data_IF_412074092027
#
_entry.id   IF_412074092027
#
_cell.length_a   1.000
_cell.length_b   1.000
_cell.length_c   1.000
_cell.angle_alpha   90.00
_cell.angle_beta   90.00
_cell.angle_gamma   90.00
#
_symmetry.space_group_name_H-M   'P 1'
#
loop_
_entity.id
_entity.type
_entity.pdbx_description
1 polymer ?
#
# COMPACT_ATOMS: atom_id res chain seq x y z
N UNK A 1 -40.00 -27.30 15.03
CA UNK A 1 -39.95 -26.00 16.80
C UNK A 1 -39.04 -26.25 17.39
N UNK A 2 -37.92 -25.99 18.10
CA UNK A 2 -36.87 -26.35 19.03
C UNK A 2 -35.42 -26.68 18.30
N UNK A 3 -34.61 -25.78 18.11
CA UNK A 3 -33.28 -25.16 18.65
C UNK A 3 -32.62 -25.59 19.08
N UNK A 4 -31.49 -25.54 18.59
CA UNK A 4 -29.64 -24.68 18.69
C UNK A 4 -29.56 -25.61 19.82
N UNK A 5 -28.96 -26.34 20.72
CA UNK A 5 -28.94 -26.31 22.00
C UNK A 5 -27.19 -26.86 22.54
N UNK A 6 -27.32 -28.23 21.19
CA UNK A 6 -26.22 -29.62 21.65
C UNK A 6 -24.88 -29.28 21.24
N UNK A 7 -24.68 -27.86 20.15
CA UNK A 7 -23.08 -27.85 20.22
C UNK A 7 -21.83 -27.64 21.14
N UNK A 8 -22.04 -27.45 21.97
CA UNK A 8 -21.19 -27.12 23.14
C UNK A 8 -21.09 -28.27 24.23
N UNK A 9 -20.93 -29.34 24.22
CA UNK A 9 -20.36 -30.39 25.00
C UNK A 9 -19.26 -31.45 24.60
N UNK A 10 -17.86 -30.99 25.04
CA UNK A 10 -16.87 -32.01 24.69
C UNK A 10 -15.52 -31.61 24.65
N UNK A 11 -15.23 -30.08 25.05
CA UNK A 11 -13.92 -29.90 24.61
C UNK A 11 -12.86 -30.16 25.76
N UNK A 12 -13.25 -31.61 26.17
CA UNK A 12 -12.33 -32.90 26.70
C UNK A 12 -11.55 -33.83 25.72
N UNK A 13 -12.25 -33.54 24.30
CA UNK A 13 -11.66 -34.10 23.18
C UNK A 13 -10.79 -32.78 22.30
N UNK A 14 -9.36 -32.39 23.11
CA UNK A 14 -8.69 -31.97 22.21
C UNK A 14 -6.97 -32.71 21.93
N UNK A 15 -7.02 -32.85 20.80
CA UNK A 15 -7.50 -33.77 19.72
C UNK A 15 -5.99 -33.67 18.77
N UNK A 16 -4.71 -33.67 18.42
CA UNK A 16 -4.27 -33.41 17.75
C UNK A 16 -3.79 -34.84 17.77
N UNK A 17 -3.29 -35.78 18.36
CA UNK A 17 -2.89 -37.01 18.54
C UNK A 17 -3.31 -38.21 18.53
N UNK A 18 -4.25 -37.64 19.44
CA UNK A 18 -5.34 -39.36 20.05
C UNK A 18 -5.44 -40.71 19.31
N UNK A 19 -5.15 -40.44 17.94
CA UNK A 19 -4.92 -41.68 16.78
C UNK A 19 -3.87 -42.43 16.11
N UNK A 20 -2.15 -41.56 17.16
CA UNK A 20 -0.99 -42.13 16.62
C UNK A 20 -0.65 -42.92 17.40
N UNK A 21 -0.57 -44.09 17.16
CA UNK A 21 0.11 -45.92 17.90
C UNK A 21 1.07 -45.47 18.22
N UNK A 22 1.90 -44.28 18.85
CA UNK A 22 2.72 -44.18 19.09
C UNK A 22 3.30 -44.45 20.95
N UNK A 23 4.58 -44.95 21.39
CA UNK A 23 4.72 -45.03 22.84
C UNK A 23 4.80 -44.05 23.41
N UNK A 24 4.50 -43.72 24.74
CA UNK A 24 4.06 -42.12 25.80
C UNK A 24 5.07 -41.46 24.95
N UNK A 25 6.15 -41.42 25.44
CA UNK A 25 7.72 -40.60 24.94
C UNK A 25 7.22 -40.28 23.90
N UNK A 26 6.80 -41.08 21.98
CA UNK A 26 7.10 -40.59 21.13
C UNK A 26 6.04 -39.11 20.82
N UNK A 27 4.67 -39.55 21.71
CA UNK A 27 3.42 -38.62 21.29
C UNK A 27 3.93 -37.54 22.05
N UNK A 28 4.55 -37.05 23.58
CA UNK A 28 4.67 -35.91 23.70
C UNK A 28 6.03 -35.19 23.20
N UNK A 29 6.95 -36.22 22.39
CA UNK A 29 8.02 -35.32 21.48
C UNK A 29 7.47 -34.41 20.25
N UNK A 30 6.26 -35.15 19.95
CA UNK A 30 5.62 -34.79 18.53
C UNK A 30 5.09 -33.44 19.02
N UNK A 31 4.39 -33.59 19.86
CA UNK A 31 3.54 -32.29 20.64
C UNK A 31 4.74 -31.35 20.50
N UNK A 32 5.46 -31.44 21.20
CA UNK A 32 6.72 -30.18 21.88
C UNK A 32 7.09 -29.74 20.62
N UNK A 33 7.31 -30.60 19.35
CA UNK A 33 7.62 -30.39 17.96
C UNK A 33 7.09 -29.41 17.37
N UNK A 34 5.84 -29.80 17.55
CA UNK A 34 4.69 -28.80 16.94
C UNK A 34 4.42 -27.52 17.35
N UNK A 35 4.02 -27.87 18.69
CA UNK A 35 4.37 -26.28 19.66
C UNK A 35 5.86 -25.38 19.29
N UNK A 36 6.82 -25.80 19.27
CA UNK A 36 7.58 -25.12 18.76
C UNK A 36 7.84 -24.76 16.77
N UNK A 37 6.91 -25.79 15.97
CA UNK A 37 6.92 -25.58 14.57
C UNK A 37 5.86 -23.97 14.85
N UNK A 38 4.77 -24.55 15.49
CA UNK A 38 3.65 -23.47 15.49
C UNK A 38 4.72 -22.11 16.02
N UNK A 39 4.78 -21.78 16.75
CA UNK A 39 5.53 -20.97 17.82
C UNK A 39 6.45 -20.00 16.63
N UNK A 40 7.62 -20.78 15.74
CA UNK A 40 8.13 -20.19 15.08
C UNK A 40 7.52 -19.53 13.27
N UNK A 41 6.27 -20.63 13.19
CA UNK A 41 5.80 -19.68 12.30
C UNK A 41 5.13 -18.17 12.63
N UNK A 42 4.61 -18.83 13.45
CA UNK A 42 3.63 -17.30 14.32
C UNK A 42 4.75 -16.00 14.40
N UNK A 43 5.82 -16.11 14.92
CA UNK A 43 7.13 -15.40 14.84
C UNK A 43 7.26 -15.08 13.52
N UNK A 44 7.91 -15.38 12.37
CA UNK A 44 7.75 -15.25 11.34
C UNK A 44 6.89 -14.34 10.67
N UNK A 45 5.50 -15.18 10.65
CA UNK A 45 4.30 -13.75 10.02
C UNK A 45 4.43 -12.97 11.22
N UNK A 46 4.50 -12.95 12.32
CA UNK A 46 4.70 -11.55 12.95
C UNK A 46 5.84 -10.45 12.51
N UNK A 47 6.82 -10.84 12.15
CA UNK A 47 7.45 -10.05 11.51
C UNK A 47 7.96 -9.41 10.27
N UNK A 48 7.08 -10.78 9.49
CA UNK A 48 6.84 -10.71 8.55
C UNK A 48 5.52 -9.03 8.28
N UNK A 49 4.60 -9.24 9.08
CA UNK A 49 3.78 -8.11 9.40
C UNK A 49 3.89 -7.00 9.58
N UNK A 50 4.93 -7.31 10.80
CA UNK A 50 5.92 -5.64 10.64
C UNK A 50 6.77 -4.95 10.03
N UNK A 51 7.05 -6.06 8.81
CA UNK A 51 7.99 -5.43 8.06
C UNK A 51 7.22 -4.79 6.92
N UNK A 52 6.16 -5.37 7.04
CA UNK A 52 5.28 -5.09 5.72
C UNK A 52 4.47 -3.30 6.17
N UNK A 53 4.21 -3.65 7.18
CA UNK A 53 3.88 -2.52 8.07
C UNK A 53 5.12 -1.47 7.95
N UNK A 54 6.11 -1.56 8.42
CA UNK A 54 7.40 -0.66 7.94
C UNK A 54 7.43 0.15 6.65
N UNK A 55 7.56 -1.17 5.76
CA UNK A 55 8.01 -0.58 4.35
C UNK A 55 6.52 0.28 3.88
N UNK A 56 5.27 0.35 4.32
CA UNK A 56 4.17 1.25 3.80
C UNK A 56 4.37 2.20 4.40
N UNK A 57 4.26 2.24 5.72
CA UNK A 57 5.04 3.65 6.33
C UNK A 57 5.96 4.84 5.48
N UNK A 58 7.08 3.77 5.90
CA UNK A 58 7.76 4.56 4.84
C UNK A 58 7.57 5.23 3.14
N UNK A 59 7.06 4.19 2.76
CA UNK A 59 6.13 4.79 1.54
C UNK A 59 5.57 5.89 1.75
N UNK A 60 4.69 5.92 2.51
CA UNK A 60 3.88 6.87 2.85
C UNK A 60 4.33 8.32 3.25
N UNK A 61 5.02 8.10 3.93
CA UNK A 61 6.53 9.29 4.37
C UNK A 61 6.86 10.03 3.12
N UNK A 62 7.55 8.88 2.26
CA UNK A 62 8.29 9.42 1.34
C UNK A 62 7.20 10.39 0.24
N UNK A 63 6.02 9.63 -0.15
CA UNK A 63 4.95 10.12 -1.07
C UNK A 63 4.51 11.60 0.05
N UNK A 64 4.24 11.74 1.11
CA UNK A 64 4.21 12.94 1.96
C UNK A 64 4.99 13.87 1.66
N UNK A 65 6.67 13.76 1.60
CA UNK A 65 7.65 14.51 1.40
C UNK A 65 7.67 15.14 -0.18
N UNK A 66 7.52 13.73 -0.84
CA UNK A 66 7.38 14.53 -2.43
C UNK A 66 6.40 15.73 -2.85
N UNK A 67 4.64 15.66 -2.53
CA UNK A 67 3.90 16.60 -2.60
C UNK A 67 4.42 17.65 -1.67
N UNK A 68 5.21 17.54 -0.14
CA UNK A 68 5.62 18.79 0.13
C UNK A 68 6.77 19.44 -0.79
N UNK A 69 7.37 18.61 -1.41
CA UNK A 69 8.80 19.38 -2.38
C UNK A 69 8.01 20.24 -3.34
N UNK A 70 6.78 19.13 -3.63
CA UNK A 70 6.26 19.73 -5.23
C UNK A 70 5.32 20.70 -5.29
N UNK A 71 4.92 21.33 -3.62
CA UNK A 71 4.27 22.65 -3.42
C UNK A 71 4.94 23.42 -3.31
N UNK A 72 6.49 23.05 -2.12
CA UNK A 72 7.47 24.33 -2.67
C UNK A 72 7.79 24.78 -4.15
N UNK A 73 7.88 23.79 -4.97
CA UNK A 73 8.54 24.17 -6.45
C UNK A 73 7.30 25.06 -7.03
N UNK A 74 6.09 24.73 -7.04
CA UNK A 74 4.71 25.20 -7.25
C UNK A 74 4.40 26.77 -6.84
N UNK A 75 5.02 26.59 -5.14
CA UNK A 75 4.98 28.19 -5.09
C UNK A 75 5.95 28.81 -5.47
N UNK A 76 7.14 28.34 -5.66
CA UNK A 76 8.41 28.98 -6.14
C UNK A 76 7.85 29.45 -7.63
N UNK A 77 7.40 29.00 -8.17
CA UNK A 77 7.11 29.29 -9.96
C UNK A 77 5.85 30.29 -10.20
N UNK A 78 4.82 29.49 -9.25
CA UNK A 78 3.86 30.71 -8.97
C UNK A 78 3.99 32.17 -8.53
N UNK A 79 4.68 32.17 -7.26
CA UNK A 79 5.23 33.55 -6.90
C UNK A 79 6.05 34.35 -7.49
N UNK A 80 6.47 33.73 -8.17
CA UNK A 80 7.36 34.70 -9.61
C UNK A 80 6.21 35.29 -10.72
N UNK A 81 5.51 34.98 -10.58
CA UNK A 81 4.51 35.22 -12.23
C UNK A 81 3.13 34.82 -11.41
N UNK A 82 2.32 36.32 -10.83
CA UNK A 82 1.21 36.20 -10.51
C UNK A 82 -0.28 35.70 -11.14
N UNK A 83 0.06 35.30 -12.84
CA UNK A 83 -0.95 35.20 -13.55
C UNK A 83 -0.45 33.69 -14.15
N UNK A 84 0.45 33.29 -14.15
CA UNK A 84 0.56 31.80 -14.59
C UNK A 84 -0.04 30.81 -14.69
N UNK A 85 -0.35 30.26 -15.54
CA UNK A 85 -1.35 28.99 -15.72
C UNK A 85 -0.58 27.44 -15.92
N UNK A 86 -0.95 26.31 -14.61
CA UNK A 86 -0.40 25.08 -15.03
C UNK A 86 -0.47 25.05 -16.35
N UNK A 87 -1.23 25.47 -17.49
CA UNK A 87 -1.14 25.21 -18.89
C UNK A 87 0.27 26.14 -19.49
N UNK A 88 1.10 26.75 -19.02
CA UNK A 88 2.14 27.90 -19.59
C UNK A 88 3.26 26.63 -19.42
N UNK A 89 4.11 26.91 -20.53
CA UNK A 89 5.34 26.47 -21.35
C UNK A 89 6.55 25.79 -20.29
N UNK A 90 6.45 27.27 -19.68
CA UNK A 90 7.20 27.12 -18.64
C UNK A 90 6.98 26.62 -17.06
N UNK A 91 6.17 26.58 -16.66
CA UNK A 91 5.69 25.78 -15.44
C UNK A 91 5.26 24.49 -16.31
N UNK A 92 5.23 24.42 -17.12
CA UNK A 92 5.00 22.86 -17.38
C UNK A 92 6.57 22.09 -17.95
N UNK A 93 7.40 22.91 -18.06
CA UNK A 93 9.19 22.45 -17.94
C UNK A 93 9.79 22.34 -16.15
N UNK A 94 9.17 23.01 -15.41
CA UNK A 94 9.51 22.93 -14.37
C UNK A 94 8.91 22.15 -13.55
N UNK A 95 7.71 21.31 -14.11
CA UNK A 95 7.22 19.87 -13.52
C UNK A 95 7.47 19.09 -14.10
N UNK A 96 7.88 19.32 -15.44
CA UNK A 96 8.43 18.14 -15.83
C UNK A 96 10.39 17.82 -15.22
N UNK A 97 10.90 18.58 -15.23
CA UNK A 97 12.31 18.76 -13.96
C UNK A 97 11.99 17.84 -12.74
N UNK A 98 10.99 18.36 -12.58
CA UNK A 98 10.71 17.95 -11.37
C UNK A 98 10.34 16.50 -10.76
N UNK A 99 9.30 16.06 -11.98
CA UNK A 99 9.23 14.48 -12.11
C UNK A 99 10.32 13.96 -12.73
N UNK A 100 11.32 13.83 -13.77
CA UNK A 100 12.32 13.83 -14.12
C UNK A 100 13.05 13.01 -12.64
N UNK A 101 13.36 14.57 -11.98
CA UNK A 101 14.40 14.54 -10.64
C UNK A 101 14.19 13.32 -9.77
N UNK A 102 12.65 13.06 -9.41
CA UNK A 102 11.71 11.90 -8.93
C UNK A 102 11.86 10.77 -9.35
N UNK A 103 11.76 10.74 -10.27
CA UNK A 103 11.14 8.99 -11.21
C UNK A 103 12.46 8.56 -11.48
N UNK A 104 13.66 9.22 -11.63
CA UNK A 104 15.23 9.01 -11.96
C UNK A 104 15.72 8.56 -10.37
N UNK A 105 15.53 9.28 -9.39
CA UNK A 105 16.46 9.02 -7.99
C UNK A 105 15.58 8.76 -6.86
N UNK A 106 14.44 8.39 -7.00
CA UNK A 106 13.36 7.18 -6.16
C UNK A 106 12.86 6.08 -6.35
N UNK A 107 13.12 6.07 -7.55
CA UNK A 107 12.57 4.64 -8.38
C UNK A 107 11.16 4.67 -8.61
N UNK A 108 10.40 5.94 -8.77
CA UNK A 108 9.18 5.29 -9.05
C UNK A 108 8.59 4.68 -9.89
N UNK A 109 7.90 3.34 -10.44
CA UNK A 109 7.31 3.08 -11.49
C UNK A 109 6.67 4.08 -12.24
N UNK A 110 5.71 4.90 -12.10
CA UNK A 110 4.27 5.50 -12.42
C UNK A 110 4.40 6.73 -11.93
N UNK A 111 4.80 8.06 -12.27
CA UNK A 111 4.16 9.45 -11.68
C UNK A 111 3.60 9.72 -12.39
N UNK A 112 2.29 10.34 -12.54
CA UNK A 112 0.86 11.33 -12.78
C UNK A 112 1.09 12.21 -12.28
N UNK A 113 0.86 13.61 -12.97
CA UNK A 113 0.61 15.03 -12.47
C UNK A 113 -0.82 15.42 -13.71
N UNK A 114 -2.03 15.54 -13.08
CA UNK A 114 -3.42 15.38 -13.69
C UNK A 114 -3.97 17.48 -13.20
N UNK A 115 -4.27 17.95 -13.92
CA UNK A 115 -5.37 19.01 -13.85
C UNK A 115 -6.38 18.50 -12.75
N UNK A 116 -7.40 19.61 -12.63
CA UNK A 116 -8.80 19.07 -11.64
C UNK A 116 -9.69 18.99 -12.64
N UNK A 117 -9.13 18.46 -14.35
CA UNK A 117 -10.47 17.96 -15.10
C UNK A 117 -9.77 16.19 -15.40
N UNK A 118 -8.76 15.77 -14.54
CA UNK A 118 -8.13 14.86 -15.10
C UNK A 118 -7.33 14.64 -15.98
N UNK A 119 -7.13 15.80 -16.89
CA UNK A 119 -5.97 15.76 -18.26
C UNK A 119 -4.83 15.57 -17.38
N UNK A 120 -4.12 14.81 -17.89
CA UNK A 120 -3.08 14.16 -17.99
C UNK A 120 -1.76 15.81 -18.60
N UNK A 121 -1.49 16.03 -17.29
CA UNK A 121 -0.31 17.73 -17.76
C UNK A 121 1.31 16.72 -17.74
N UNK A 122 1.46 15.54 -16.65
CA UNK A 122 2.74 14.93 -16.71
C UNK A 122 2.71 13.50 -16.53
N UNK A 123 3.33 12.61 -17.54
CA UNK A 123 3.55 11.30 -17.37
C UNK A 123 4.36 10.50 -17.46
N UNK A 124 5.16 9.50 -16.88
CA UNK A 124 6.50 8.87 -17.44
C UNK A 124 6.28 8.02 -18.41
N UNK A 125 4.89 7.45 -18.43
CA UNK A 125 4.50 6.78 -19.53
C UNK A 125 4.36 7.17 -21.15
N UNK A 126 4.95 6.74 -22.28
CA UNK A 126 4.79 7.10 -23.46
C UNK A 126 3.36 6.88 -24.22
N UNK A 127 2.36 8.15 -24.20
CA UNK A 127 1.56 7.62 -24.48
C UNK A 127 0.12 7.71 -24.17
N UNK A 128 0.22 8.36 -22.62
CA UNK A 128 -0.87 8.92 -21.34
C UNK A 128 -0.68 10.55 -21.44
N UNK A 129 0.29 11.24 -21.97
CA UNK A 129 0.25 12.68 -22.49
C UNK A 129 -0.84 13.40 -23.05
N UNK A 130 -1.58 13.64 -22.78
CA UNK A 130 -2.90 14.53 -23.09
C UNK A 130 -4.24 13.80 -23.11
N UNK A 131 -4.12 12.13 -22.27
CA UNK A 131 -5.21 11.45 -21.97
C UNK A 131 -5.93 11.67 -20.73
N UNK A 132 -7.31 11.75 -20.34
CA UNK A 132 -7.89 11.41 -19.51
C UNK A 132 -7.71 10.33 -18.63
N UNK A 133 -7.19 11.15 -17.47
CA UNK A 133 -6.44 9.92 -16.27
C UNK A 133 -7.44 8.66 -15.68
N UNK A 134 -8.10 7.42 -16.10
CA UNK A 134 -8.94 7.19 -15.54
C UNK A 134 -9.09 6.14 -13.94
N UNK A 135 -7.93 6.84 -13.50
CA UNK A 135 -7.96 6.29 -12.36
C UNK A 135 -9.36 6.38 -11.02
N UNK A 136 -10.33 5.52 -11.07
CA UNK A 136 -11.03 6.10 -10.13
C UNK A 136 -10.94 6.80 -8.66
N UNK A 137 -9.82 5.87 -8.12
CA UNK A 137 -9.39 6.44 -6.61
C UNK A 137 -9.21 8.16 -7.34
N UNK A 138 -8.17 8.23 -7.95
CA UNK A 138 -7.81 9.52 -8.12
C UNK A 138 -8.98 11.01 -8.04
N UNK A 139 -9.75 10.36 -9.18
CA UNK A 139 -11.26 11.13 -9.00
C UNK A 139 -12.64 11.12 -7.83
N UNK A 140 -12.19 10.31 -7.44
CA UNK A 140 -12.71 10.40 -5.94
C UNK A 140 -11.86 11.04 -4.97
N UNK A 141 -10.32 11.20 -4.74
CA UNK A 141 -9.59 11.78 -4.25
C UNK A 141 -10.34 13.38 -4.01
N UNK A 142 -10.32 13.68 -5.72
CA UNK A 142 -10.51 15.48 -5.79
C UNK A 142 -11.31 15.83 -5.76
N UNK A 143 -12.80 14.88 -5.95
CA UNK A 143 -13.73 15.07 -5.90
C UNK A 143 -14.85 15.25 -3.94
N UNK A 144 -13.68 14.16 -3.04
CA UNK A 144 -14.37 14.70 -2.17
C UNK A 144 -13.81 15.37 -1.34
N UNK A 145 -12.45 15.57 -2.04
CA UNK A 145 -10.77 16.16 -0.85
C UNK A 145 -10.72 15.09 0.34
N UNK A 146 -11.20 14.27 0.14
CA UNK A 146 -10.62 13.02 1.56
C UNK A 146 -9.28 12.03 0.71
N UNK A 147 -7.70 12.27 1.00
CA UNK A 147 -7.37 11.16 0.65
C UNK A 147 -7.25 10.09 1.76
N UNK A 148 -7.97 9.37 1.15
CA UNK A 148 -8.07 7.39 2.10
C UNK A 148 -6.95 7.17 1.56
N UNK A 149 -5.74 6.86 2.02
CA UNK A 149 -4.39 6.28 1.45
C UNK A 149 -5.03 4.71 1.79
N UNK A 150 -5.77 4.13 0.46
CA UNK A 150 -6.23 2.57 0.36
C UNK A 150 -5.22 2.08 -0.38
N UNK A 151 -4.57 1.16 0.17
CA UNK A 151 -3.24 0.50 -0.58
C UNK A 151 -4.26 -0.68 -1.10
N UNK A 152 -4.32 -0.70 -2.62
CA UNK A 152 -4.56 -1.76 -3.54
C UNK A 152 -3.62 -2.44 -3.62
N UNK A 153 -3.67 -3.70 -2.87
CA UNK A 153 -2.77 -5.15 -2.76
C UNK A 153 -3.36 -5.42 -4.25
N UNK A 154 -1.92 -5.48 -5.06
CA UNK A 154 -2.27 -6.65 -6.42
C UNK A 154 -1.95 -8.07 -6.23
N UNK A 155 -2.57 -8.59 -5.20
CA UNK A 155 -1.78 -10.13 -5.08
C UNK A 155 -2.35 -10.60 -3.35
N UNK A 156 -3.28 -10.91 -3.88
CA UNK A 156 -4.02 -12.44 -3.12
C UNK A 156 -3.03 -13.68 -3.05
N UNK A 157 -2.72 -13.82 -1.65
CA UNK A 157 -2.22 -15.04 -1.20
C UNK A 157 -3.35 -16.28 -1.28
#
# INVERSE_FOLDING_TARGET
>A
MKTNWAKMKGLSNLWLFRNLNLNLRAELIVNIALLILAAVLLIGFTLFKINERNIVAEKIRYGEEMIQDFQKVLDFVLKEKRDTSLKDQEVRREIGDFVRLYSRDKGFQELVIADEEMKVIFSKRAGLSEKVYAGDSLKKVITTGQFHPRIEKSGGF
#
